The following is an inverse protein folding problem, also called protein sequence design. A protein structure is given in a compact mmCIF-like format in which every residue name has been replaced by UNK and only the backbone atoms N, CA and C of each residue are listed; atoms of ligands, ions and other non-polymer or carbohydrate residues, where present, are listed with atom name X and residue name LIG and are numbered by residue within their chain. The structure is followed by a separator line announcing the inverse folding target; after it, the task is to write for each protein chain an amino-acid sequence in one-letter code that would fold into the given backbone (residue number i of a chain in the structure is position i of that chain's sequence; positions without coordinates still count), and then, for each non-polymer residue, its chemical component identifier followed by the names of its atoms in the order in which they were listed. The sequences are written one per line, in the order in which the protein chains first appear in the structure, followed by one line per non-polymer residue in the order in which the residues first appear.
data_IF_952030711990
#
_entry.id   IF_952030711990
#
_cell.length_a   1.000
_cell.length_b   1.000
_cell.length_c   1.000
_cell.angle_alpha   90.00
_cell.angle_beta   90.00
_cell.angle_gamma   90.00
#
_symmetry.space_group_name_H-M   'P 1'
#
loop_
_entity.id
_entity.type
_entity.pdbx_description
1 polymer ?
#
# COMPACT_ATOMS: atom_id res chain seq x y z
N UNK A 1 29.79 2.87 14.70
CA UNK A 1 29.14 3.45 14.13
C UNK A 1 27.98 4.17 14.28
N UNK A 2 27.47 5.89 13.97
CA UNK A 2 26.45 6.44 14.16
C UNK A 2 25.61 6.17 13.37
N UNK A 3 24.16 6.29 14.19
CA UNK A 3 23.09 6.07 13.36
C UNK A 3 23.17 6.91 12.49
N UNK A 4 22.45 6.37 11.25
CA UNK A 4 21.66 6.80 10.09
C UNK A 4 20.21 6.93 9.74
N UNK A 5 20.14 8.15 10.77
CA UNK A 5 18.46 8.40 11.16
C UNK A 5 18.16 9.41 9.53
N UNK A 6 17.78 8.89 8.73
CA UNK A 6 16.93 9.68 7.58
C UNK A 6 15.93 10.47 8.14
N UNK A 7 15.16 11.16 7.09
CA UNK A 7 14.07 12.05 7.58
C UNK A 7 12.69 10.67 7.37
N UNK A 8 13.04 9.96 6.54
CA UNK A 8 11.82 8.91 6.73
C UNK A 8 11.81 7.52 7.68
N UNK A 9 12.88 7.65 8.81
CA UNK A 9 13.01 7.08 10.03
C UNK A 9 11.87 7.60 11.02
N UNK A 10 11.97 8.81 11.31
CA UNK A 10 11.80 9.58 11.99
C UNK A 10 9.99 9.80 11.57
N UNK A 11 9.99 10.31 10.49
CA UNK A 11 8.10 10.16 9.88
C UNK A 11 7.66 8.91 10.56
N UNK A 12 8.18 7.16 9.74
CA UNK A 12 7.77 5.74 10.18
C UNK A 12 7.42 5.71 11.44
N UNK A 13 8.80 6.19 12.19
CA UNK A 13 9.13 5.88 13.74
C UNK A 13 8.28 6.49 14.90
N UNK A 14 7.67 7.82 14.28
CA UNK A 14 6.96 8.46 14.38
C UNK A 14 5.41 8.22 14.50
N UNK A 15 4.93 7.61 13.37
CA UNK A 15 3.68 6.64 13.11
C UNK A 15 3.68 5.01 14.33
N UNK A 16 4.56 4.65 14.32
CA UNK A 16 4.37 3.50 14.92
C UNK A 16 4.29 3.83 16.44
N UNK A 17 4.58 4.51 16.97
CA UNK A 17 3.92 5.86 18.48
C UNK A 17 3.17 6.04 18.45
N UNK A 18 2.36 6.42 17.61
CA UNK A 18 0.81 7.16 17.50
C UNK A 18 -0.21 5.92 17.47
N UNK A 19 0.25 5.05 16.40
CA UNK A 19 -0.85 3.75 16.35
C UNK A 19 -1.21 3.32 16.64
N UNK A 20 -1.54 3.43 18.03
CA UNK A 20 -2.81 2.59 18.95
C UNK A 20 -3.89 3.48 19.18
N UNK A 21 -3.16 4.77 18.93
CA UNK A 21 -4.43 6.23 19.08
C UNK A 21 -5.04 6.33 17.90
N UNK A 22 -4.64 5.98 17.21
CA UNK A 22 -5.38 6.59 15.65
C UNK A 22 -6.82 5.62 15.79
N UNK A 23 -8.06 6.34 15.10
CA UNK A 23 -8.88 5.72 14.99
C UNK A 23 -8.75 5.25 13.15
N UNK A 24 -9.05 3.38 13.21
CA UNK A 24 -8.52 3.01 12.17
C UNK A 24 -9.97 2.67 11.10
N UNK A 25 -11.08 3.48 11.39
CA UNK A 25 -12.14 3.34 10.22
C UNK A 25 -12.33 4.40 9.56
N UNK A 26 -11.87 5.55 10.50
CA UNK A 26 -11.67 7.05 9.72
C UNK A 26 -10.60 6.89 8.69
N UNK A 27 -10.39 6.24 7.77
CA UNK A 27 -10.06 6.08 6.36
C UNK A 27 -10.11 7.37 5.55
N UNK A 28 -9.13 7.92 4.77
CA UNK A 28 -9.05 8.93 3.53
C UNK A 28 -8.28 8.06 2.06
N UNK A 29 -9.46 7.67 1.37
CA UNK A 29 -9.39 6.84 -0.03
C UNK A 29 -8.69 8.39 -1.14
N UNK A 30 -7.79 7.27 -2.27
CA UNK A 30 -7.47 8.46 -3.11
C UNK A 30 -8.58 9.00 -4.17
N UNK A 31 -9.66 8.76 -3.85
CA UNK A 31 -10.81 9.24 -5.05
C UNK A 31 -11.39 10.54 -3.91
N UNK A 32 -11.16 10.22 -2.68
CA UNK A 32 -11.51 11.51 -1.46
C UNK A 32 -10.53 12.66 -2.19
N UNK A 33 -9.46 12.29 -1.99
CA UNK A 33 -8.65 13.42 -2.00
C UNK A 33 -7.61 13.94 -3.05
N UNK A 34 -7.30 12.84 -4.39
CA UNK A 34 -7.00 13.38 -5.52
C UNK A 34 -7.29 14.08 -6.54
N UNK A 35 -7.02 15.01 -7.11
CA UNK A 35 -8.06 15.62 -8.08
C UNK A 35 -8.17 14.30 -9.39
N UNK A 36 -9.10 14.42 -10.50
CA UNK A 36 -9.46 13.28 -11.24
C UNK A 36 -8.67 12.86 -11.83
N UNK A 37 -7.44 13.67 -12.63
CA UNK A 37 -6.21 13.87 -12.99
C UNK A 37 -4.95 13.76 -11.86
N UNK A 38 -4.32 12.36 -11.72
CA UNK A 38 -3.51 12.21 -10.97
C UNK A 38 -2.16 12.80 -12.02
N UNK A 39 -1.38 14.03 -11.93
CA UNK A 39 -0.43 14.54 -12.54
C UNK A 39 0.44 14.28 -13.39
N UNK A 40 -0.13 14.79 -14.56
CA UNK A 40 0.18 13.78 -15.71
C UNK A 40 0.56 12.76 -16.10
N UNK A 41 -0.45 11.92 -15.62
CA UNK A 41 -0.94 10.32 -15.24
C UNK A 41 -2.34 10.23 -15.73
N UNK A 42 -2.53 9.02 -15.80
CA UNK A 42 -3.96 8.02 -15.63
C UNK A 42 -4.55 8.68 -15.12
N UNK A 43 -6.22 8.44 -15.00
CA UNK A 43 -6.83 8.63 -14.13
C UNK A 43 -7.37 7.70 -13.52
N UNK A 44 -7.53 8.45 -12.17
CA UNK A 44 -7.66 7.66 -10.59
C UNK A 44 -8.47 5.96 -11.10
N UNK A 45 -9.64 6.14 -12.07
CA UNK A 45 -10.62 5.87 -12.20
C UNK A 45 -10.05 4.47 -13.30
N UNK A 46 -8.90 4.64 -14.08
CA UNK A 46 -8.21 4.00 -15.03
C UNK A 46 -7.62 3.27 -14.63
N UNK A 47 -6.50 3.79 -13.19
CA UNK A 47 -5.91 3.34 -12.30
C UNK A 47 -6.76 2.11 -11.47
N UNK A 48 -7.81 2.07 -11.08
CA UNK A 48 -8.80 1.23 -10.38
C UNK A 48 -9.23 0.54 -11.89
N UNK A 49 -9.40 0.89 -12.62
CA UNK A 49 -10.06 -0.52 -13.92
C UNK A 49 -8.91 -1.57 -14.17
N UNK A 50 -7.53 -0.85 -13.99
CA UNK A 50 -6.38 -2.03 -14.35
C UNK A 50 -6.26 -2.62 -13.41
N UNK A 51 -6.67 -2.15 -12.26
CA UNK A 51 -5.04 -3.02 -10.79
C UNK A 51 -6.18 -4.11 -10.44
N UNK A 52 -7.54 -3.30 -10.14
CA UNK A 52 -8.44 -4.40 -9.20
C UNK A 52 -8.69 -5.59 -9.64
N UNK A 53 -9.34 -5.96 -10.80
CA UNK A 53 -8.79 -7.34 -11.55
C UNK A 53 -7.90 -8.00 -10.86
N UNK A 54 -6.94 -7.53 -11.02
CA UNK A 54 -5.26 -8.41 -11.26
C UNK A 54 -4.97 -8.65 -9.83
N UNK A 55 -5.49 -7.62 -8.44
CA UNK A 55 -5.34 -7.94 -7.34
C UNK A 55 -6.53 -8.53 -7.09
N UNK A 56 -7.88 -8.31 -7.15
CA UNK A 56 -8.79 -9.10 -6.53
C UNK A 56 -8.82 -10.79 -7.14
N UNK A 57 -7.97 -11.37 -8.13
CA UNK A 57 -7.92 -12.75 -8.86
C UNK A 57 -6.75 -13.16 -7.32
N UNK A 58 -5.59 -12.09 -7.55
CA UNK A 58 -4.19 -12.29 -6.55
C UNK A 58 -4.30 -12.85 -5.05
N UNK A 59 -5.49 -11.78 -4.67
CA UNK A 59 -6.18 -12.43 -3.13
C UNK A 59 -7.19 -13.51 -2.85
N UNK A 60 -7.72 -13.86 -4.09
CA UNK A 60 -8.59 -15.36 -4.14
C UNK A 60 -6.92 -16.33 -4.10
N UNK A 61 -6.10 -16.03 -4.89
CA UNK A 61 -4.61 -17.00 -4.53
C UNK A 61 -4.52 -17.24 -3.36
N UNK A 62 -3.74 -18.31 -2.99
CA UNK A 62 -2.91 -18.39 -1.31
C UNK A 62 -1.80 -17.27 -1.42
N UNK A 63 -1.31 -16.60 -0.33
CA UNK A 63 -0.54 -15.70 -0.37
C UNK A 63 0.72 -16.05 -0.05
N UNK A 64 2.19 -16.12 -0.41
CA UNK A 64 3.09 -16.98 -0.27
C UNK A 64 3.18 -16.26 1.49
N UNK A 65 3.12 -15.22 1.59
CA UNK A 65 3.25 -13.79 2.80
C UNK A 65 2.30 -13.22 3.70
N UNK A 66 2.08 -12.96 4.89
CA UNK A 66 0.97 -12.12 5.71
C UNK A 66 1.28 -10.65 4.88
N UNK A 67 2.33 -10.75 4.61
CA UNK A 67 2.73 -8.61 4.27
C UNK A 67 2.32 -8.77 2.84
N UNK A 68 2.02 -9.10 1.98
CA UNK A 68 1.72 -9.82 0.51
C UNK A 68 0.41 -9.36 0.43
N UNK A 69 -0.35 -10.09 1.61
CA UNK A 69 -1.89 -10.19 1.45
C UNK A 69 -2.14 -8.64 1.94
N UNK A 70 -1.40 -8.18 3.28
CA UNK A 70 -1.80 -6.56 3.34
C UNK A 70 -1.61 -5.66 2.35
N UNK A 71 -0.44 -5.94 1.82
CA UNK A 71 -0.28 -4.69 0.93
C UNK A 71 -0.83 -4.60 -0.24
N UNK A 72 -1.75 -5.95 -0.65
CA UNK A 72 -2.61 -5.92 -1.84
C UNK A 72 -3.73 -5.36 -1.20
N UNK A 73 -4.40 -5.80 0.18
CA UNK A 73 -5.75 -5.35 0.74
C UNK A 73 -6.16 -3.60 0.76
N UNK A 74 -4.40 -2.83 1.84
CA UNK A 74 -4.61 -1.88 1.53
C UNK A 74 -4.48 -0.50 -0.02
N UNK A 75 -4.19 -1.61 -1.26
CA UNK A 75 -3.96 -1.38 -2.26
C UNK A 75 -5.89 -0.57 -2.73
N UNK A 76 -6.73 -2.00 -2.28
CA UNK A 76 -7.62 -1.65 -2.47
C UNK A 76 -8.88 -0.71 -1.91
N UNK A 77 -8.22 -0.46 -0.26
CA UNK A 77 -8.72 0.57 0.45
C UNK A 77 -8.29 1.71 -0.28
N UNK A 78 -7.07 2.02 -0.76
CA UNK A 78 -6.25 3.11 -1.41
C UNK A 78 -7.21 3.29 -2.41
N UNK A 79 -7.74 2.48 -3.41
CA UNK A 79 -8.27 2.59 -4.67
C UNK A 79 -10.01 2.53 -4.07
N UNK A 80 -10.44 2.94 -2.98
CA UNK A 80 -11.58 2.97 -2.33
C UNK A 80 -12.61 1.58 -3.57
N UNK A 81 -11.87 0.28 -3.13
CA UNK A 81 -12.87 -0.45 -3.61
C UNK A 81 -13.56 -1.76 -2.59
N UNK A 82 -12.62 -1.34 -1.24
CA UNK A 82 -12.93 -2.49 -0.12
C UNK A 82 -13.55 -1.34 1.09
N UNK A 83 -14.14 -2.16 2.36
CA UNK A 83 -14.89 -1.25 3.36
C UNK A 83 -13.17 -2.22 4.28
N UNK A 84 -13.23 -0.69 5.42
CA UNK A 84 -12.17 -0.92 6.42
C UNK A 84 -12.05 -1.99 7.39
N UNK A 85 -13.09 -2.99 7.53
CA UNK A 85 -13.83 -4.28 7.85
C UNK A 85 -13.61 -5.25 7.92
N UNK A 86 -12.79 -5.19 6.32
CA UNK A 86 -12.14 -6.18 5.37
C UNK A 86 -10.95 -6.59 5.57
N UNK A 87 -10.24 -5.61 6.23
CA UNK A 87 -8.45 -5.27 6.13
C UNK A 87 -7.93 -5.69 7.70
N UNK A 88 -7.15 -6.53 7.77
CA UNK A 88 -6.13 -6.63 9.28
C UNK A 88 -5.33 -5.55 8.89
N UNK A 89 -5.74 -4.65 9.92
CA UNK A 89 -5.27 -3.33 10.33
C UNK A 89 -3.82 -3.52 10.81
N UNK A 90 -2.69 -4.77 10.68
CA UNK A 90 -1.91 -5.06 11.79
C UNK A 90 -0.98 -3.69 12.38
N UNK A 91 -0.46 -4.04 13.50
CA UNK A 91 0.38 -2.70 13.61
C UNK A 91 1.41 -2.66 12.36
N UNK A 92 2.47 -1.85 12.35
CA UNK A 92 3.23 -1.37 11.34
C UNK A 92 4.56 -2.23 11.89
N UNK A 93 4.85 -3.40 11.42
CA UNK A 93 6.18 -4.19 12.07
C UNK A 93 7.49 -3.77 11.61
N UNK A 94 8.54 -4.20 12.30
CA UNK A 94 10.22 -3.02 11.94
C UNK A 94 10.48 -2.95 10.06
N UNK A 95 10.45 -1.39 10.03
CA UNK A 95 11.14 -1.42 9.05
C UNK A 95 12.63 -1.29 8.92
N UNK A 96 13.10 -2.62 8.70
CA UNK A 96 14.82 -2.55 8.76
C UNK A 96 14.94 -1.66 7.11
N UNK A 97 15.94 -1.16 7.01
CA UNK A 97 16.02 -0.25 5.78
C UNK A 97 16.26 -0.50 4.56
N UNK A 98 16.55 -2.28 4.42
CA UNK A 98 16.81 -3.24 3.45
C UNK A 98 15.02 -3.70 2.71
N UNK A 99 14.08 -3.63 3.45
CA UNK A 99 12.29 -3.59 3.26
C UNK A 99 12.11 -3.14 2.32
N UNK A 100 11.57 -2.63 1.32
CA UNK A 100 11.15 -1.83 0.49
C UNK A 100 9.42 -2.06 0.54
N UNK A 101 9.07 -3.39 0.70
CA UNK A 101 7.74 -3.57 1.17
C UNK A 101 7.07 -3.05 2.05
N UNK A 102 8.16 -2.83 3.10
CA UNK A 102 7.49 -2.14 4.57
C UNK A 102 7.61 -1.02 4.38
N UNK A 103 8.33 -0.23 3.82
CA UNK A 103 8.24 1.33 3.14
C UNK A 103 6.73 1.84 2.29
N UNK A 104 5.93 0.60 1.51
CA UNK A 104 5.09 0.53 0.72
C UNK A 104 3.97 0.04 1.52
N UNK A 105 3.87 -0.38 2.30
CA UNK A 105 2.80 -0.60 3.72
C UNK A 105 2.17 0.78 4.39
N UNK A 106 3.65 1.07 4.79
CA UNK A 106 3.47 2.50 5.51
C UNK A 106 3.34 3.47 4.68
N UNK A 107 3.85 3.76 3.58
CA UNK A 107 3.25 4.70 2.63
C UNK A 107 1.71 4.89 2.36
N UNK A 108 1.17 3.98 2.03
CA UNK A 108 -0.44 3.09 1.74
C UNK A 108 -1.39 3.62 3.51
N UNK A 109 -0.88 3.25 4.56
CA UNK A 109 -1.19 3.38 5.90
C UNK A 109 -0.99 5.02 6.27
N UNK A 110 -0.13 5.55 6.36
CA UNK A 110 0.06 6.87 6.28
C UNK A 110 -0.53 7.84 5.63
N UNK A 111 -1.10 7.53 4.35
CA UNK A 111 -2.14 8.54 2.74
C UNK A 111 -3.96 7.80 3.74
N UNK A 112 -3.47 6.75 4.16
CA UNK A 112 -5.20 6.49 4.62
C UNK A 112 -5.26 7.17 5.98
N UNK A 113 -4.76 7.57 6.88
CA UNK A 113 -4.47 7.88 8.17
C UNK A 113 -4.07 9.54 8.23
N UNK A 114 -4.04 9.54 7.14
CA UNK A 114 -3.53 11.31 6.60
C UNK A 114 -4.50 12.42 7.62
N UNK A 115 -5.45 12.30 7.85
CA UNK A 115 -6.63 12.89 8.37
C UNK A 115 -6.24 13.15 10.01
N UNK A 116 -5.73 12.20 11.05
CA UNK A 116 -5.51 11.93 11.82
C UNK A 116 -4.07 11.98 12.05
N UNK A 117 -3.09 12.10 11.25
CA UNK A 117 -1.50 11.77 11.47
C UNK A 117 -0.82 13.27 10.59
N UNK A 118 -0.66 13.99 11.58
CA UNK A 118 -0.09 15.64 11.49
C UNK A 118 1.50 14.91 10.45
N UNK A 119 1.33 15.71 9.30
CA UNK A 119 2.36 15.35 8.11
C UNK A 119 2.62 16.99 7.29
N UNK A 120 3.91 17.30 7.58
CA UNK A 120 4.22 18.29 6.45
C UNK A 120 3.03 18.70 5.37
N UNK A 121 3.22 19.29 4.32
CA UNK A 121 3.23 19.41 2.76
C UNK A 121 4.18 18.30 2.49
N UNK A 122 5.07 18.36 2.14
CA UNK A 122 6.40 17.74 1.88
C UNK A 122 6.67 16.08 1.75
N UNK A 123 6.23 15.93 2.94
CA UNK A 123 5.87 14.76 3.54
C UNK A 123 4.48 13.81 3.16
N UNK A 124 3.69 14.54 3.03
CA UNK A 124 2.03 14.39 2.54
C UNK A 124 2.36 13.98 0.96
N UNK A 125 3.28 14.94 0.26
CA UNK A 125 3.46 14.75 -1.52
C UNK A 125 3.92 13.22 -1.52
N UNK A 126 5.46 13.18 -0.84
CA UNK A 126 6.06 12.36 -0.99
C UNK A 126 5.57 10.68 -0.77
N UNK A 127 4.54 10.78 0.48
CA UNK A 127 4.03 9.76 0.93
C UNK A 127 2.65 9.69 0.06
N UNK A 128 2.00 10.49 -1.00
CA UNK A 128 1.08 10.22 -2.41
C UNK A 128 1.89 9.42 -3.11
N UNK A 129 3.18 10.45 -3.42
CA UNK A 129 3.87 9.68 -4.37
C UNK A 129 4.17 8.28 -4.49
N UNK A 130 4.38 7.83 -3.47
CA UNK A 130 4.84 6.27 -3.34
C UNK A 130 4.15 5.46 -2.95
N UNK A 131 3.15 6.37 -2.39
CA UNK A 131 1.42 5.34 -2.66
C UNK A 131 0.94 4.89 -4.00
N UNK A 132 0.80 5.97 -5.22
CA UNK A 132 0.45 5.96 -6.15
C UNK A 132 1.60 4.79 -6.69
N UNK A 133 2.80 5.04 -6.74
CA UNK A 133 3.94 3.65 -7.37
C UNK A 133 3.20 2.61 -6.72
N UNK A 134 3.10 2.62 -5.28
CA UNK A 134 3.29 1.30 -5.10
C UNK A 134 1.46 0.56 -5.75
N UNK A 135 0.66 1.54 -5.54
CA UNK A 135 -0.62 1.04 -6.11
C UNK A 135 -0.53 0.75 -7.81
N UNK A 136 -0.07 1.43 -8.52
CA UNK A 136 0.33 1.43 -10.03
C UNK A 136 1.01 0.36 -9.92
N UNK A 137 2.35 0.31 -10.02
CA UNK A 137 3.67 -0.38 -10.28
C UNK A 137 3.89 -1.59 -9.55
N UNK A 138 4.11 -1.49 -8.02
CA UNK A 138 4.39 -2.35 -7.06
C UNK A 138 3.51 -3.82 -6.65
N UNK A 139 2.38 -3.46 -6.69
CA UNK A 139 1.30 -4.23 -6.58
C UNK A 139 1.11 -5.46 -7.74
N UNK A 140 1.08 -4.42 -8.63
CA UNK A 140 0.91 -5.86 -9.63
C UNK A 140 2.30 -6.14 -10.26
N UNK A 141 3.11 -5.98 -10.07
CA UNK A 141 4.44 -6.87 -10.21
C UNK A 141 4.43 -8.30 -9.42
N UNK A 142 3.98 -7.70 -7.89
CA UNK A 142 3.92 -8.79 -6.97
C UNK A 142 2.55 -9.67 -7.34
N UNK A 143 1.50 -9.23 -7.45
CA UNK A 143 -0.10 -10.01 -8.00
C UNK A 143 0.91 -10.75 -9.26
N UNK A 144 1.27 -10.14 -10.36
CA UNK A 144 1.78 -11.28 -11.68
C UNK A 144 2.59 -12.24 -11.20
N UNK A 145 3.80 -12.03 -10.10
CA UNK A 145 4.91 -13.07 -9.67
C UNK A 145 4.24 -14.27 -8.83
N UNK A 146 3.25 -13.93 -7.91
CA UNK A 146 2.27 -14.66 -7.56
C UNK A 146 1.28 -15.58 -8.46
N UNK A 147 1.46 -15.34 -9.69
CA UNK A 147 1.03 -16.00 -10.59
C UNK A 147 2.09 -17.41 -11.56
N UNK A 148 3.33 -16.51 -11.65
CA UNK A 148 4.55 -17.58 -12.23
C UNK A 148 5.35 -18.36 -11.03
N UNK A 149 5.23 -18.27 -9.78
CA UNK A 149 5.40 -19.06 -9.18
C UNK A 149 4.14 -20.37 -9.43
N UNK A 150 2.99 -20.17 -10.01
CA UNK A 150 2.24 -21.52 -9.96
C UNK A 150 2.21 -22.09 -11.59
N UNK A 151 3.07 -20.90 -12.29
CA UNK A 151 2.86 -21.78 -14.02
C UNK A 151 3.99 -23.07 -13.88
N UNK A 152 4.65 -23.32 -13.10
CA UNK A 152 5.39 -24.37 -13.34
C UNK A 152 4.26 -25.91 -13.29
N UNK A 153 3.20 -25.99 -12.47
CA UNK A 153 2.32 -26.91 -12.00
C UNK A 153 1.41 -26.71 -12.80
N UNK A 154 0.84 -25.77 -14.11
CA UNK A 154 -0.06 -25.75 -14.77
C UNK A 154 0.89 -26.18 -16.59
N UNK A 155 2.14 -26.25 -16.04
CA UNK A 155 2.48 -26.78 -17.34
C UNK A 155 3.19 -28.52 -17.63
N UNK A 156 2.96 -28.93 -16.90
CA UNK A 156 3.17 -30.50 -16.15
C UNK A 156 2.09 -31.08 -17.14
N UNK A 157 0.91 -30.46 -16.48
CA UNK A 157 -0.75 -31.49 -17.12
C UNK A 157 -0.94 -31.11 -18.83
N UNK A 158 -0.43 -30.63 -19.15
CA UNK A 158 -0.69 -30.46 -21.21
C UNK A 158 0.47 -31.59 -22.19
#
# INVERSE_FOLDING_TARGET
MGPCTGPDDKLFGKFQRQWNSLDKTDVTNASDTLPGKIEGSETLSALKARTVPVITEALVQAQPRDDYKELLQLVLLFLGETTVDEIPQKRPGAHHHARWMAKGIYALKLFLLQRQFQMTSDELRGITSVSLFVALVYSRSWALASRADLAPRVDLES
#
